data_IF_897920066520
#
_entry.id   IF_897920066520
#
_cell.length_a   1.000
_cell.length_b   1.000
_cell.length_c   1.000
_cell.angle_alpha   90.00
_cell.angle_beta   90.00
_cell.angle_gamma   90.00
#
_symmetry.space_group_name_H-M   'P 1'
#
loop_
_entity.id
_entity.type
_entity.pdbx_description
1 polymer ?
#
# COMPACT_ATOMS: atom_id res chain seq x y z
N UNK A 1 -30.82 13.22 -67.93
CA UNK A 1 -31.75 12.16 -67.07
C UNK A 1 -31.87 13.33 -65.89
N UNK A 2 -33.19 13.49 -65.34
CA UNK A 2 -34.81 13.04 -66.12
C UNK A 2 -35.11 11.69 -65.14
N UNK A 3 -35.91 11.45 -64.99
CA UNK A 3 -37.26 11.80 -64.10
C UNK A 3 -37.66 10.74 -63.54
N UNK A 4 -38.35 11.30 -62.31
CA UNK A 4 -39.24 12.22 -61.19
C UNK A 4 -40.60 11.68 -60.96
N UNK A 5 -41.26 11.45 -60.42
CA UNK A 5 -42.74 11.87 -59.71
C UNK A 5 -42.85 10.57 -58.59
N UNK A 6 -44.23 10.97 -58.09
CA UNK A 6 -45.42 11.88 -57.30
C UNK A 6 -45.79 11.41 -56.03
N UNK A 7 -46.09 11.92 -54.89
CA UNK A 7 -46.52 13.86 -55.03
C UNK A 7 -47.28 13.63 -53.36
N UNK A 8 -46.90 15.04 -53.03
CA UNK A 8 -47.95 15.69 -52.47
C UNK A 8 -49.42 14.99 -51.53
N UNK A 9 -49.76 15.42 -50.73
CA UNK A 9 -50.09 16.91 -49.99
C UNK A 9 -49.51 16.85 -48.68
N UNK A 10 -49.41 17.59 -47.55
CA UNK A 10 -49.83 19.36 -47.02
C UNK A 10 -49.49 19.36 -45.84
N UNK A 11 -49.99 20.96 -45.27
CA UNK A 11 -50.53 21.33 -43.95
C UNK A 11 -51.55 22.13 -43.95
N UNK A 12 -51.68 22.23 -42.30
CA UNK A 12 -52.90 22.75 -41.90
C UNK A 12 -52.64 22.81 -40.22
N UNK A 13 -52.92 24.67 -39.96
CA UNK A 13 -52.46 24.86 -38.39
C UNK A 13 -53.84 24.31 -37.22
N UNK A 14 -53.74 24.15 -36.35
CA UNK A 14 -54.13 24.70 -35.20
C UNK A 14 -55.72 24.86 -35.02
N UNK A 15 -55.96 23.81 -34.22
CA UNK A 15 -56.72 24.55 -32.49
C UNK A 15 -57.20 23.91 -31.68
N UNK A 16 -57.16 24.53 -30.42
CA UNK A 16 -57.13 23.85 -28.65
C UNK A 16 -58.60 23.07 -28.60
N UNK A 17 -58.93 22.58 -27.96
CA UNK A 17 -60.05 22.32 -27.45
C UNK A 17 -59.79 21.53 -25.78
N UNK A 18 -60.34 21.88 -24.46
CA UNK A 18 -59.77 21.01 -23.38
C UNK A 18 -60.70 21.02 -22.69
N UNK A 19 -60.09 19.61 -21.61
CA UNK A 19 -60.77 19.17 -20.14
C UNK A 19 -59.93 17.98 -19.99
N UNK A 20 -59.45 18.15 -18.66
CA UNK A 20 -59.84 17.43 -17.27
C UNK A 20 -60.86 16.39 -17.36
N UNK A 21 -60.44 15.24 -16.24
CA UNK A 21 -59.69 15.37 -14.81
C UNK A 21 -59.03 13.84 -15.32
N UNK A 22 -57.92 12.91 -14.04
CA UNK A 22 -57.66 13.45 -12.50
C UNK A 22 -56.13 13.30 -12.39
N UNK A 23 -55.51 13.35 -10.93
CA UNK A 23 -54.37 12.99 -11.02
C UNK A 23 -53.93 11.46 -10.11
N UNK A 24 -53.02 11.35 -9.78
CA UNK A 24 -52.58 10.02 -9.00
C UNK A 24 -50.81 10.49 -8.96
N UNK A 25 -50.31 11.44 -8.47
CA UNK A 25 -48.74 11.71 -8.06
C UNK A 25 -48.96 11.14 -6.76
N UNK A 26 -47.66 9.94 -7.25
CA UNK A 26 -47.49 9.43 -6.08
C UNK A 26 -45.69 10.16 -5.67
N UNK A 27 -45.88 11.09 -4.68
CA UNK A 27 -44.63 11.71 -4.10
C UNK A 27 -43.78 10.77 -3.21
N UNK A 28 -42.53 10.30 -4.42
CA UNK A 28 -41.56 9.27 -3.44
C UNK A 28 -40.45 10.65 -3.40
N UNK A 29 -40.83 10.73 -2.16
CA UNK A 29 -39.07 11.39 -1.63
C UNK A 29 -38.39 10.72 -1.99
N UNK A 30 -37.47 11.00 -3.33
CA UNK A 30 -36.00 10.39 -3.25
C UNK A 30 -35.19 11.68 -2.81
N UNK A 31 -34.99 11.23 -1.24
CA UNK A 31 -34.08 11.61 -0.71
C UNK A 31 -32.56 11.98 -1.38
N UNK A 32 -31.70 13.06 -2.57
CA UNK A 32 -30.94 13.15 -2.96
C UNK A 32 -30.31 13.55 -1.76
N UNK A 33 -29.46 12.17 -1.58
CA UNK A 33 -28.10 12.73 -0.59
C UNK A 33 -26.93 13.48 -0.93
N UNK A 34 -26.74 14.58 -1.40
CA UNK A 34 -26.13 15.68 -1.52
C UNK A 34 -24.60 14.96 -1.41
N UNK A 35 -23.82 14.09 -2.02
CA UNK A 35 -22.03 13.98 -1.64
C UNK A 35 -21.18 15.20 -1.81
N UNK A 36 -21.30 15.88 -0.11
CA UNK A 36 -20.73 17.11 0.06
C UNK A 36 -19.17 16.73 0.40
N UNK A 37 -18.77 15.92 0.49
CA UNK A 37 -17.35 15.55 0.76
C UNK A 37 -16.45 15.37 -0.57
N UNK A 38 -16.85 15.34 -1.84
CA UNK A 38 -16.33 15.92 -2.93
C UNK A 38 -15.44 16.78 -3.13
N UNK A 39 -16.24 18.01 -2.67
CA UNK A 39 -15.31 19.10 -2.77
C UNK A 39 -14.80 19.84 -1.47
N UNK A 40 -13.94 18.79 -0.83
CA UNK A 40 -13.40 19.35 0.49
C UNK A 40 -12.02 18.66 0.57
N UNK A 41 -11.93 17.66 -0.39
CA UNK A 41 -10.54 16.60 -0.54
C UNK A 41 -9.93 16.59 -1.61
N UNK A 42 -10.50 17.49 -2.45
CA UNK A 42 -10.11 17.99 -3.78
C UNK A 42 -9.16 18.96 -3.71
N UNK A 43 -8.92 19.90 -2.35
CA UNK A 43 -8.27 20.38 -2.11
C UNK A 43 -6.32 20.17 -1.82
N UNK A 44 -6.31 18.93 -1.78
CA UNK A 44 -5.01 18.35 -1.87
C UNK A 44 -4.34 18.45 -2.73
N UNK A 45 -2.88 18.43 -3.06
CA UNK A 45 -2.98 18.26 -4.53
C UNK A 45 -1.50 16.83 -4.55
N UNK A 46 -1.08 16.54 -3.39
CA UNK A 46 0.13 15.71 -2.88
C UNK A 46 0.17 15.37 -2.11
N UNK A 47 0.04 13.62 -2.49
CA UNK A 47 0.05 12.60 -1.42
C UNK A 47 1.55 12.10 -1.41
N UNK A 48 2.09 11.93 0.06
CA UNK A 48 3.42 11.52 0.55
C UNK A 48 2.84 10.09 1.29
N UNK A 49 3.30 8.98 1.21
CA UNK A 49 3.33 7.72 1.62
C UNK A 49 4.35 7.22 2.21
N UNK A 50 4.71 7.52 3.46
CA UNK A 50 6.10 6.62 4.08
C UNK A 50 4.98 5.13 4.39
N UNK A 51 5.69 4.12 4.00
CA UNK A 51 5.46 2.80 4.75
C UNK A 51 6.17 2.27 5.05
N UNK A 52 6.22 2.00 6.64
CA UNK A 52 7.14 1.24 7.48
C UNK A 52 6.74 -0.29 7.55
N UNK A 53 7.41 -0.92 8.51
CA UNK A 53 7.22 -2.66 8.37
C UNK A 53 6.87 -3.38 9.98
N UNK A 54 6.03 -4.28 9.28
CA UNK A 54 6.01 -5.65 10.52
C UNK A 54 5.73 -4.96 12.08
N UNK A 55 5.00 -3.63 12.43
CA UNK A 55 4.60 -3.27 13.59
C UNK A 55 3.32 -3.32 14.28
N UNK A 56 2.78 -4.01 15.38
CA UNK A 56 1.86 -3.94 16.30
C UNK A 56 1.46 -2.57 16.86
N UNK A 57 0.07 -1.89 16.72
CA UNK A 57 -0.37 -0.87 16.96
C UNK A 57 0.50 -0.58 18.37
N UNK A 58 0.18 -2.00 19.41
CA UNK A 58 0.23 -1.79 20.84
C UNK A 58 1.95 -1.98 21.48
N UNK A 59 2.32 -1.84 20.02
CA UNK A 59 4.07 -2.02 20.27
C UNK A 59 4.59 -0.32 19.94
N UNK A 60 4.21 0.32 18.66
CA UNK A 60 4.71 1.42 18.24
C UNK A 60 4.06 2.43 19.44
N UNK A 61 2.50 2.31 19.26
CA UNK A 61 1.97 3.58 20.12
C UNK A 61 1.62 3.52 21.66
N UNK A 62 2.71 2.46 22.49
CA UNK A 62 3.09 2.28 23.57
C UNK A 62 4.04 3.36 24.51
N UNK A 63 3.60 3.47 25.53
CA UNK A 63 4.05 4.26 26.68
C UNK A 63 5.86 4.18 26.90
N UNK A 64 6.18 2.87 26.20
CA UNK A 64 7.28 1.99 26.27
C UNK A 64 7.90 2.04 24.35
N UNK A 65 7.37 3.09 24.04
CA UNK A 65 7.92 2.75 22.66
C UNK A 65 9.16 3.14 22.47
N UNK A 66 9.77 2.43 20.87
CA UNK A 66 10.92 2.18 20.57
C UNK A 66 11.02 3.59 19.85
N UNK A 67 9.74 4.03 19.36
CA UNK A 67 9.09 4.80 18.19
C UNK A 67 8.98 6.56 18.79
N UNK A 68 9.99 7.77 19.75
CA UNK A 68 9.13 8.51 19.95
C UNK A 68 8.35 9.60 19.59
N UNK A 69 9.05 9.78 18.36
CA UNK A 69 8.99 10.97 17.02
C UNK A 69 7.25 10.72 16.49
N UNK A 70 7.75 9.47 16.07
CA UNK A 70 6.51 8.63 15.52
C UNK A 70 5.20 8.66 16.63
N UNK A 71 5.40 8.44 17.64
CA UNK A 71 4.52 8.29 18.64
C UNK A 71 3.33 8.72 19.28
N UNK A 72 4.73 10.25 19.53
CA UNK A 72 3.90 11.33 20.19
C UNK A 72 4.64 12.59 19.92
N UNK A 73 4.98 12.71 19.30
CA UNK A 73 5.57 14.03 18.43
C UNK A 73 4.70 14.52 17.11
N UNK A 74 4.67 13.10 15.92
CA UNK A 74 4.10 13.22 14.54
C UNK A 74 2.25 13.51 15.47
N UNK A 75 2.48 12.21 16.12
CA UNK A 75 0.82 12.18 16.74
C UNK A 75 0.42 13.51 16.94
N UNK A 76 1.25 14.22 17.80
CA UNK A 76 0.69 16.02 17.91
C UNK A 76 0.22 16.63 17.11
N UNK A 77 1.04 16.18 16.12
CA UNK A 77 1.34 17.27 14.78
C UNK A 77 -0.08 17.44 14.01
N UNK A 78 -1.11 16.23 13.47
CA UNK A 78 -1.58 15.64 13.05
C UNK A 78 -2.76 14.80 13.39
N UNK A 79 -2.75 13.54 12.45
CA UNK A 79 -4.54 12.73 13.39
C UNK A 79 -2.97 11.34 13.63
N UNK A 80 -3.74 10.97 14.78
CA UNK A 80 -3.26 9.46 15.09
C UNK A 80 -4.71 8.57 14.67
N UNK A 81 -4.08 7.65 13.60
CA UNK A 81 -5.49 6.71 13.15
C UNK A 81 -5.13 5.49 14.01
N UNK A 82 -5.98 5.13 15.04
CA UNK A 82 -5.83 4.07 15.95
C UNK A 82 -6.28 2.83 15.31
N UNK A 83 -7.28 2.53 14.34
CA UNK A 83 -8.11 1.55 13.70
C UNK A 83 -7.06 1.15 12.22
N UNK A 84 -6.14 1.57 12.18
CA UNK A 84 -5.67 1.63 10.81
C UNK A 84 -5.15 -0.23 10.85
N UNK A 85 -5.25 -0.95 10.01
CA UNK A 85 -4.89 -2.49 9.39
C UNK A 85 -4.16 -2.71 8.53
N UNK A 86 -3.14 -3.87 8.27
CA UNK A 86 -2.65 -4.32 7.15
C UNK A 86 -3.78 -5.20 6.80
N UNK A 87 -3.82 -5.22 5.09
CA UNK A 87 -4.32 -6.21 4.20
C UNK A 87 -4.44 -7.99 4.21
N UNK A 88 -2.62 -7.53 4.51
CA UNK A 88 -2.06 -9.46 4.79
C UNK A 88 -1.37 -9.30 5.52
N UNK A 89 -0.46 -10.79 5.52
CA UNK A 89 0.45 -10.96 6.70
C UNK A 89 1.80 -10.99 6.52
N UNK A 90 2.45 -10.94 5.16
CA UNK A 90 4.04 -10.50 4.75
C UNK A 90 3.88 -8.85 3.88
N UNK A 91 4.74 -8.05 3.81
CA UNK A 91 4.86 -7.36 3.35
C UNK A 91 4.59 -6.66 1.77
N UNK A 92 4.82 -8.24 0.80
CA UNK A 92 4.65 -7.51 -0.83
C UNK A 92 3.11 -7.29 -0.75
N UNK A 93 2.14 -8.16 -0.38
CA UNK A 93 0.60 -7.86 -0.84
C UNK A 93 0.34 -6.89 -0.20
N UNK A 94 0.53 -6.28 0.63
CA UNK A 94 0.14 -4.64 1.78
C UNK A 94 0.89 -4.02 0.60
N UNK A 95 1.77 -3.49 -0.37
CA UNK A 95 2.01 -2.70 -0.89
C UNK A 95 1.55 -2.85 -2.32
N UNK A 96 1.12 -4.09 -2.32
CA UNK A 96 0.35 -4.50 -3.80
C UNK A 96 -1.26 -3.92 -3.68
N UNK A 97 -1.95 -4.19 -2.82
CA UNK A 97 -2.86 -3.48 -2.40
C UNK A 97 -2.97 -2.43 -1.88
N UNK A 98 -2.20 -1.68 -1.69
CA UNK A 98 -2.01 -0.23 -1.24
C UNK A 98 -1.79 0.78 -2.96
N UNK A 99 -1.46 -0.10 -3.61
CA UNK A 99 -1.51 0.51 -5.24
C UNK A 99 -1.85 0.12 -6.22
N UNK A 100 -3.06 -1.11 -6.25
CA UNK A 100 -4.11 -1.53 -7.54
C UNK A 100 -5.42 -2.20 -6.49
N UNK A 101 -5.34 -2.11 -5.39
CA UNK A 101 -6.76 -3.00 -5.10
C UNK A 101 -6.65 -3.71 -5.19
N UNK A 102 -5.35 -5.07 -5.52
CA UNK A 102 -5.88 -6.43 -5.59
C UNK A 102 -5.35 -7.13 -4.30
N UNK A 103 -6.35 -7.78 -4.25
CA UNK A 103 -6.22 -9.26 -2.93
C UNK A 103 -4.62 -9.87 -3.15
N UNK A 104 -4.66 -10.77 -2.23
CA UNK A 104 -2.90 -11.56 -2.15
C UNK A 104 -3.69 -13.10 -3.22
N UNK A 105 -2.37 -13.35 -3.63
CA UNK A 105 -2.15 -14.82 -4.15
C UNK A 105 -0.80 -15.27 -3.30
N UNK A 106 -1.27 -16.63 -3.32
CA UNK A 106 -0.64 -17.14 -2.70
C UNK A 106 1.06 -17.12 -3.04
N UNK A 107 1.75 -16.45 -3.99
CA UNK A 107 2.73 -16.13 -4.27
C UNK A 107 3.03 -14.78 -3.58
N UNK A 108 2.26 -13.49 -3.47
CA UNK A 108 2.57 -12.44 -2.63
C UNK A 108 2.26 -12.52 -1.03
N UNK A 109 1.56 -13.37 -1.01
CA UNK A 109 1.13 -13.72 0.56
C UNK A 109 2.59 -14.37 1.15
N UNK A 110 3.29 -15.09 -0.25
CA UNK A 110 4.56 -15.33 0.80
C UNK A 110 5.93 -14.26 -0.14
N UNK A 111 5.78 -12.99 -0.26
CA UNK A 111 6.93 -11.74 -0.70
C UNK A 111 7.18 -12.43 -2.05
N UNK A 112 6.75 -13.30 -3.19
CA UNK A 112 7.50 -14.15 -4.26
C UNK A 112 9.00 -14.05 -4.64
N UNK A 113 9.26 -14.85 -3.11
CA UNK A 113 10.51 -15.38 -3.23
C UNK A 113 11.22 -15.66 -5.04
N UNK A 114 10.46 -16.01 -5.65
CA UNK A 114 11.01 -16.25 -7.05
C UNK A 114 9.89 -15.18 -8.20
N UNK A 115 10.13 -14.46 -8.64
CA UNK A 115 9.72 -13.11 -9.39
C UNK A 115 9.17 -13.74 -10.72
N UNK A 116 7.93 -13.86 -10.51
CA UNK A 116 7.67 -14.93 -11.49
C UNK A 116 6.36 -14.23 -12.40
N UNK A 117 5.90 -14.27 -13.35
CA UNK A 117 4.95 -14.19 -14.03
C UNK A 117 3.41 -14.54 -13.84
N UNK A 118 2.74 -13.47 -13.46
CA UNK A 118 1.05 -13.98 -13.40
C UNK A 118 0.29 -14.13 -14.11
N UNK A 119 0.62 -15.64 -14.40
CA UNK A 119 -0.63 -16.94 -15.31
C UNK A 119 -1.78 -16.10 -15.02
N UNK A 120 -2.46 -14.91 -15.74
CA UNK A 120 -3.97 -14.45 -15.61
C UNK A 120 -5.14 -15.51 -16.03
N UNK A 121 -6.01 -16.05 -15.39
CA UNK A 121 -6.74 -16.79 -15.57
C UNK A 121 -8.78 -16.21 -16.13
N UNK A 122 -8.70 -15.30 -15.53
CA UNK A 122 -10.08 -14.40 -15.62
C UNK A 122 -9.70 -12.89 -14.21
N UNK A 123 -11.01 -12.67 -14.17
CA UNK A 123 -11.60 -11.34 -13.57
C UNK A 123 -12.44 -11.45 -12.88
N UNK A 124 -12.73 -10.68 -11.72
CA UNK A 124 -13.69 -10.65 -10.80
C UNK A 124 -14.37 -9.55 -11.41
N UNK A 125 -15.94 -9.09 -10.99
CA UNK A 125 -16.72 -8.45 -11.26
C UNK A 125 -15.74 -6.86 -10.71
N UNK A 126 -15.17 -6.93 -9.58
CA UNK A 126 -14.83 -6.15 -8.96
C UNK A 126 -13.28 -5.50 -9.12
N UNK A 127 -12.90 -5.84 -10.36
CA UNK A 127 -11.40 -5.78 -11.01
C UNK A 127 -10.49 -7.21 -9.89
N UNK A 128 -10.56 -8.09 -9.52
CA UNK A 128 -9.74 -9.05 -9.03
C UNK A 128 -8.81 -9.86 -10.23
N UNK A 129 -7.60 -9.68 -10.06
CA UNK A 129 -7.12 -10.79 -11.11
C UNK A 129 -7.45 -12.15 -10.54
N UNK A 130 -7.55 -13.08 -11.16
CA UNK A 130 -7.47 -14.54 -11.36
C UNK A 130 -6.77 -15.58 -11.27
N UNK A 131 -5.59 -16.19 -10.70
CA UNK A 131 -4.56 -16.64 -11.11
C UNK A 131 -3.85 -16.79 -10.19
N UNK A 132 -2.50 -17.04 -10.70
CA UNK A 132 -1.18 -17.49 -10.04
C UNK A 132 0.07 -16.94 -10.61
N UNK A 133 0.99 -16.51 -9.44
CA UNK A 133 2.23 -15.72 -9.99
C UNK A 133 2.53 -14.65 -9.14
N UNK A 134 3.04 -13.08 -9.49
CA UNK A 134 3.06 -12.21 -8.67
C UNK A 134 3.49 -10.98 -9.53
N UNK A 135 3.72 -11.19 -10.65
CA UNK A 135 4.06 -9.66 -11.66
C UNK A 135 3.33 -9.93 -12.54
N UNK A 136 1.93 -9.03 -12.55
CA UNK A 136 0.71 -8.66 -13.09
C UNK A 136 0.77 -8.55 -14.31
N UNK A 137 -0.22 -9.02 -15.66
CA UNK A 137 0.28 -8.09 -17.01
C UNK A 137 -0.47 -6.67 -16.94
N UNK A 138 -0.10 -6.27 -17.84
CA UNK A 138 -0.40 -4.84 -18.12
C UNK A 138 -2.09 -4.58 -18.23
N UNK A 139 -3.00 -5.49 -18.16
CA UNK A 139 -4.06 -5.45 -18.39
C UNK A 139 -4.53 -4.53 -16.78
N UNK A 140 -3.85 -5.17 -16.00
CA UNK A 140 -4.20 -5.11 -14.47
C UNK A 140 -3.49 -3.88 -13.66
N UNK A 141 -4.48 -2.49 -13.50
CA UNK A 141 -3.90 -1.39 -13.34
C UNK A 141 -3.41 -1.17 -11.80
N UNK A 142 -2.61 0.10 -12.00
CA UNK A 142 -2.37 0.55 -10.50
C UNK A 142 -3.01 2.13 -10.80
N UNK A 143 -2.89 2.73 -9.38
CA UNK A 143 -2.16 3.85 -8.93
C UNK A 143 -2.03 4.99 -10.18
N UNK A 144 -0.76 4.64 -10.53
CA UNK A 144 0.37 5.30 -10.97
C UNK A 144 -0.42 5.48 -12.83
N UNK A 145 -1.37 3.92 -12.73
CA UNK A 145 -1.87 3.81 -14.65
C UNK A 145 -2.79 4.77 -14.48
N UNK A 146 -3.49 5.47 -13.30
CA UNK A 146 -4.48 5.90 -13.37
C UNK A 146 -4.29 7.79 -12.92
N UNK A 147 -2.74 8.18 -12.65
CA UNK A 147 -2.46 9.42 -12.51
C UNK A 147 -1.64 9.75 -13.84
N UNK A 148 -1.11 8.87 -14.34
CA UNK A 148 -0.63 9.33 -16.08
C UNK A 148 -1.69 9.19 -16.86
N UNK A 149 -2.83 8.62 -16.63
CA UNK A 149 -3.83 8.92 -17.52
C UNK A 149 -4.74 9.89 -17.41
N UNK A 150 -4.91 10.66 -15.80
CA UNK A 150 -5.46 12.12 -15.57
C UNK A 150 -4.53 13.18 -15.96
N UNK A 151 -3.18 12.85 -16.24
CA UNK A 151 -2.34 14.02 -16.90
C UNK A 151 -1.12 14.10 -15.55
N UNK A 152 -1.34 13.55 -14.44
CA UNK A 152 -0.86 13.47 -13.03
C UNK A 152 0.50 12.70 -12.71
N UNK A 153 1.14 13.54 -12.15
CA UNK A 153 2.49 12.88 -11.88
C UNK A 153 2.52 11.70 -10.55
N UNK A 154 3.35 10.79 -10.98
CA UNK A 154 3.75 9.68 -9.31
C UNK A 154 5.28 9.14 -9.23
N UNK A 155 5.36 9.21 -7.98
CA UNK A 155 7.05 8.71 -8.13
C UNK A 155 7.27 7.69 -7.24
N UNK A 156 8.27 6.61 -6.95
CA UNK A 156 8.71 5.65 -6.14
C UNK A 156 9.89 5.96 -6.19
N UNK A 157 10.28 5.96 -4.33
CA UNK A 157 11.35 6.05 -4.07
C UNK A 157 12.16 5.77 -2.96
N UNK A 158 13.09 4.74 -3.45
CA UNK A 158 13.01 3.29 -2.59
C UNK A 158 14.65 3.32 -1.84
N UNK A 159 14.19 3.06 -0.74
CA UNK A 159 16.03 2.91 0.54
C UNK A 159 16.85 2.45 -0.29
N UNK A 160 18.33 2.47 -0.48
CA UNK A 160 19.16 1.85 -0.91
C UNK A 160 19.67 1.00 -2.51
N UNK A 161 17.86 1.21 -3.38
CA UNK A 161 17.90 0.71 -4.47
C UNK A 161 19.38 1.03 -5.35
N UNK A 162 19.65 -0.16 -5.88
CA UNK A 162 21.00 0.02 -6.43
C UNK A 162 22.72 0.46 -6.40
N UNK A 163 22.82 -0.03 -4.74
CA UNK A 163 23.63 0.41 -3.99
C UNK A 163 24.60 -0.89 -4.79
N UNK A 164 24.07 -1.79 -4.95
CA UNK A 164 24.85 -2.81 -5.49
C UNK A 164 24.27 -3.13 -7.57
N UNK A 165 24.54 -2.87 -8.49
CA UNK A 165 24.55 -2.88 -9.75
C UNK A 165 24.56 -4.21 -9.98
N UNK A 166 25.11 -5.27 -9.29
CA UNK A 166 25.47 -6.84 -9.75
C UNK A 166 23.86 -7.26 -9.33
N UNK A 167 23.56 -6.93 -8.41
CA UNK A 167 22.33 -7.20 -7.61
C UNK A 167 20.87 -6.89 -8.17
N UNK A 168 20.16 -4.90 -8.89
CA UNK A 168 19.42 -4.57 -8.92
C UNK A 168 20.23 -2.96 -9.35
N UNK A 169 19.40 -2.64 -10.76
CA UNK A 169 19.34 -1.04 -10.90
C UNK A 169 18.92 -0.32 -10.08
N UNK A 170 19.77 0.99 -9.98
CA UNK A 170 19.44 2.25 -9.51
C UNK A 170 18.40 2.91 -9.89
N UNK A 171 17.57 2.43 -11.00
CA UNK A 171 16.30 2.88 -11.40
C UNK A 171 15.23 1.90 -12.06
N UNK A 172 13.86 1.75 -12.15
CA UNK A 172 13.16 -0.10 -12.11
C UNK A 172 13.97 -0.79 -11.52
N UNK A 173 14.40 -0.92 -10.14
CA UNK A 173 15.13 -1.72 -9.39
C UNK A 173 14.60 -3.64 -9.30
N UNK A 174 14.58 -4.57 -10.26
CA UNK A 174 13.82 -5.60 -9.72
C UNK A 174 14.73 -6.88 -9.97
N UNK A 175 14.56 -8.06 -9.77
CA UNK A 175 14.76 -9.38 -10.25
C UNK A 175 15.12 -9.70 -12.19
N UNK A 176 15.11 -10.81 -12.89
CA UNK A 176 15.19 -10.58 -13.83
C UNK A 176 13.81 -11.88 -13.73
N UNK A 177 12.93 -11.36 -14.60
CA UNK A 177 11.43 -12.33 -14.69
C UNK A 177 11.56 -14.14 -14.42
N UNK A 178 10.98 -14.27 -14.00
CA UNK A 178 10.66 -15.77 -13.47
C UNK A 178 12.19 -16.87 -12.99
N UNK A 179 12.79 -15.87 -12.43
CA UNK A 179 14.27 -15.93 -11.05
C UNK A 179 14.06 -15.55 -9.69
N UNK A 180 14.87 -16.30 -8.59
CA UNK A 180 14.92 -15.49 -7.47
C UNK A 180 14.99 -14.72 -6.84
N UNK A 181 14.52 -14.17 -6.54
CA UNK A 181 14.43 -12.71 -5.72
C UNK A 181 15.71 -12.48 -4.66
N UNK A 182 17.05 -12.18 -5.03
CA UNK A 182 18.53 -12.27 -4.30
C UNK A 182 17.87 -10.43 -3.29
N UNK A 183 16.99 -9.57 -3.59
CA UNK A 183 16.67 -8.87 -2.83
C UNK A 183 16.31 -8.64 -1.78
N UNK A 184 15.79 -9.94 -1.01
CA UNK A 184 15.29 -10.81 -0.45
C UNK A 184 15.87 -10.76 0.95
N UNK A 185 17.28 -10.71 0.98
CA UNK A 185 18.16 -10.61 2.03
C UNK A 185 19.28 -9.88 1.84
N UNK A 186 18.82 -8.64 2.92
CA UNK A 186 20.49 -7.45 3.06
C UNK A 186 21.91 -8.24 2.71
N UNK A 187 22.06 -7.48 1.39
CA UNK A 187 23.96 -7.45 1.49
C UNK A 187 24.56 -6.59 3.04
N UNK A 188 25.48 -7.47 3.15
CA UNK A 188 26.52 -6.51 4.26
C UNK A 188 27.50 -5.93 3.22
N UNK A 189 27.93 -4.62 4.38
CA UNK A 189 29.01 -3.99 3.57
C UNK A 189 30.34 -4.99 3.31
N UNK A 190 30.88 -4.32 2.12
CA UNK A 190 31.93 -5.46 1.65
C UNK A 190 32.65 -4.37 0.81
N UNK A 191 33.79 -5.58 -0.57
CA UNK A 191 34.32 -4.43 -1.04
C UNK A 191 33.75 -4.00 -2.07
N UNK A 192 32.90 -4.23 -3.08
CA UNK A 192 32.08 -4.08 -3.97
C UNK A 192 30.72 -3.20 -3.82
N UNK A 193 30.42 -3.43 -2.49
CA UNK A 193 28.81 -2.42 -1.94
C UNK A 193 29.37 -2.38 -0.46
N UNK A 194 30.25 -1.28 -0.73
CA UNK A 194 30.97 -0.49 0.51
C UNK A 194 29.78 -0.12 2.01
N UNK A 195 28.42 0.06 1.46
CA UNK A 195 27.17 0.48 2.77
C UNK A 195 27.15 -0.76 2.65
N UNK A 196 26.64 -1.74 1.91
CA UNK A 196 25.61 -3.16 2.01
C UNK A 196 24.96 -2.95 1.63
N UNK A 197 23.82 -3.28 1.06
CA UNK A 197 22.29 -2.69 0.31
C UNK A 197 21.40 -3.75 0.92
N UNK A 198 20.48 -2.74 1.56
CA UNK A 198 18.81 -3.62 2.10
C UNK A 198 18.02 -2.76 1.35
N UNK A 199 17.91 -2.81 0.16
CA UNK A 199 17.15 -2.42 -0.61
C UNK A 199 16.10 -4.16 -0.77
N UNK A 200 15.06 -3.97 -1.04
CA UNK A 200 14.32 -5.28 -1.42
C UNK A 200 12.72 -5.06 -2.13
N UNK A 201 13.48 -5.49 -3.61
CA UNK A 201 11.87 -5.50 -4.16
C UNK A 201 10.59 -5.94 -3.88
N UNK A 202 10.19 -6.49 -2.83
CA UNK A 202 8.85 -6.88 -1.87
C UNK A 202 8.21 -5.54 -1.63
N UNK A 203 9.23 -4.80 -1.26
CA UNK A 203 8.71 -3.35 -0.82
C UNK A 203 8.41 -2.17 -1.85
N UNK A 204 8.72 -2.74 -3.20
CA UNK A 204 8.56 -1.81 -4.43
C UNK A 204 7.72 -2.23 -4.69
N UNK A 205 6.04 -2.17 -4.81
CA UNK A 205 5.16 -2.73 -5.87
C UNK A 205 4.71 -2.33 -7.57
N UNK A 206 5.53 -1.52 -7.23
CA UNK A 206 5.49 -0.82 -8.99
C UNK A 206 6.58 -1.74 -9.61
N UNK A 207 7.40 -2.64 -9.34
CA UNK A 207 7.86 -3.79 -10.09
C UNK A 207 7.34 -4.86 -10.48
N UNK A 208 5.81 -5.19 -9.37
CA UNK A 208 4.83 -6.34 -9.64
C UNK A 208 3.75 -5.90 -10.67
N UNK A 209 3.73 -5.35 -11.88
CA UNK A 209 2.84 -4.55 -12.97
C UNK A 209 4.00 -4.93 -14.06
N UNK A 210 3.43 -5.26 -14.85
CA UNK A 210 3.84 -5.02 -16.85
C UNK A 210 3.25 -3.89 -17.21
N UNK A 211 2.31 -3.18 -16.82
CA UNK A 211 2.07 -1.79 -16.89
C UNK A 211 3.21 -0.76 -16.82
N UNK A 212 4.11 -0.96 -15.56
CA UNK A 212 5.23 -0.18 -15.18
C UNK A 212 6.19 -1.17 -15.30
N UNK A 213 6.72 -2.05 -15.27
CA UNK A 213 7.67 -2.21 -15.48
C UNK A 213 8.45 -2.33 -17.32
N UNK A 214 7.49 -2.89 -17.81
CA UNK A 214 7.76 -2.83 -19.69
C UNK A 214 7.81 -1.14 -19.93
N UNK A 215 7.22 -0.17 -19.44
CA UNK A 215 7.32 1.32 -19.56
C UNK A 215 8.23 2.15 -19.46
N UNK A 216 9.13 3.01 -20.25
CA UNK A 216 10.02 3.94 -19.87
C UNK A 216 9.56 4.82 -18.90
N UNK A 217 7.99 4.95 -18.44
CA UNK A 217 7.89 5.32 -17.33
C UNK A 217 8.51 5.06 -15.66
N UNK A 218 9.10 3.82 -15.91
CA UNK A 218 9.75 2.82 -14.78
C UNK A 218 11.00 3.66 -14.24
N UNK A 219 12.06 3.81 -15.20
CA UNK A 219 13.38 3.98 -14.97
C UNK A 219 13.63 5.63 -14.80
N UNK A 220 11.87 6.37 -14.85
CA UNK A 220 11.74 7.76 -14.24
C UNK A 220 11.42 7.74 -13.71
N UNK A 221 10.32 7.37 -13.06
CA UNK A 221 9.53 7.38 -11.55
C UNK A 221 9.86 6.71 -10.46
N UNK A 222 9.93 5.50 -10.16
CA UNK A 222 10.78 4.27 -9.44
C UNK A 222 12.15 4.51 -9.38
N UNK A 223 12.78 5.24 -8.45
CA UNK A 223 14.38 5.57 -7.71
C UNK A 223 14.51 5.49 -6.85
N UNK A 224 15.69 5.73 -6.66
CA UNK A 224 16.73 5.67 -5.12
C UNK A 224 16.27 6.61 -4.29
N UNK A 225 16.10 6.62 -3.30
CA UNK A 225 15.50 7.73 -2.57
C UNK A 225 16.05 8.91 -2.39
N UNK A 226 17.70 8.78 -2.16
CA UNK A 226 18.57 10.32 -2.07
C UNK A 226 17.90 11.18 -3.20
N UNK A 227 17.14 10.80 -4.37
CA UNK A 227 16.58 11.38 -5.26
C UNK A 227 15.61 12.64 -4.79
N UNK A 228 15.09 12.39 -4.12
CA UNK A 228 13.69 13.15 -3.35
C UNK A 228 13.76 14.41 -2.96
N UNK A 229 15.17 14.59 -2.15
CA UNK A 229 15.45 15.86 -1.87
C UNK A 229 15.80 16.88 -3.05
N UNK A 230 15.99 16.33 -4.10
CA UNK A 230 16.18 17.22 -5.49
C UNK A 230 14.52 17.38 -5.63
N UNK A 231 13.50 16.53 -6.14
CA UNK A 231 12.53 16.71 -6.50
C UNK A 231 11.67 17.40 -5.17
N UNK A 232 11.52 17.44 -4.24
CA UNK A 232 11.12 18.27 -3.10
C UNK A 232 11.64 19.91 -3.63
N UNK A 233 12.01 20.46 -4.49
CA UNK A 233 12.95 21.30 -4.11
C UNK A 233 11.30 22.40 -4.84
N UNK A 234 11.20 22.25 -5.73
CA UNK A 234 9.80 22.91 -6.44
C UNK A 234 8.35 22.21 -5.99
N UNK A 235 7.39 22.82 -6.26
CA UNK A 235 5.91 22.27 -6.55
C UNK A 235 5.93 21.56 -7.98
N UNK A 236 6.38 22.10 -9.14
CA UNK A 236 6.62 21.72 -10.28
C UNK A 236 7.71 20.46 -10.44
N UNK A 237 8.51 19.45 -9.18
CA UNK A 237 8.86 18.97 -9.60
C UNK A 237 8.97 17.96 -8.46
N UNK A 238 7.95 18.47 -7.65
CA UNK A 238 7.27 16.88 -6.52
C UNK A 238 5.84 16.52 -7.21
N UNK A 239 6.24 15.10 -7.17
CA UNK A 239 5.30 14.49 -8.02
C UNK A 239 4.01 14.40 -6.89
N UNK A 240 2.55 14.40 -7.62
CA UNK A 240 1.39 14.48 -7.72
C UNK A 240 1.08 12.97 -6.10
N UNK A 241 1.80 12.19 -6.45
CA UNK A 241 1.60 10.81 -5.69
C UNK A 241 3.04 10.61 -5.41
N UNK A 242 3.25 10.48 -3.99
CA UNK A 242 4.82 9.61 -3.67
C UNK A 242 5.03 8.34 -3.15
N UNK A 243 4.99 7.71 -3.41
CA UNK A 243 5.66 6.82 -2.24
C UNK A 243 7.09 6.56 -1.92
N UNK A 244 7.02 6.22 -0.24
CA UNK A 244 8.33 6.53 -0.17
C UNK A 244 8.21 5.19 0.46
N UNK A 245 9.79 4.40 0.10
CA UNK A 245 9.66 3.13 1.08
C UNK A 245 11.41 3.15 1.73
N UNK A 246 11.77 3.32 2.89
CA UNK A 246 13.12 2.57 4.05
C UNK A 246 13.22 1.65 3.48
N UNK A 247 14.88 1.44 3.13
CA UNK A 247 15.55 0.37 3.10
C UNK A 247 15.36 -0.98 4.24
N UNK A 248 15.49 -2.01 4.47
CA UNK A 248 15.00 -3.05 5.18
C UNK A 248 15.40 -2.91 6.52
N UNK A 249 16.32 -1.98 6.79
CA UNK A 249 17.16 -1.59 8.01
C UNK A 249 16.86 -0.20 8.73
N UNK A 250 16.01 0.59 8.47
CA UNK A 250 15.28 2.00 8.40
C UNK A 250 13.63 1.92 8.60
N UNK A 251 12.81 0.95 7.66
CA UNK A 251 11.86 0.70 7.58
C UNK A 251 10.75 0.23 9.20
N UNK A 252 11.93 -0.48 10.13
CA UNK A 252 11.30 -1.51 10.87
C UNK A 252 11.11 -2.72 11.24
N UNK A 253 12.01 -3.42 9.71
CA UNK A 253 11.52 -4.85 9.62
C UNK A 253 13.06 -5.39 10.63
N UNK A 254 13.83 -5.19 10.23
CA UNK A 254 15.46 -5.60 10.35
C UNK A 254 16.29 -5.40 11.60
N UNK A 255 16.43 -6.10 12.51
CA UNK A 255 17.35 -5.53 13.94
C UNK A 255 17.93 -7.06 14.53
N UNK A 256 19.34 -7.26 14.86
CA UNK A 256 19.86 -5.82 14.18
C UNK A 256 20.64 -5.88 12.50
N UNK A 257 20.13 -5.00 11.97
CA UNK A 257 20.73 -4.90 9.86
C UNK A 257 21.90 -5.73 9.71
N UNK A 258 22.13 -6.49 8.71
CA UNK A 258 23.29 -6.47 8.11
C UNK A 258 24.64 -5.41 8.06
N UNK A 259 24.51 -4.48 7.83
CA UNK A 259 25.28 -3.48 7.64
C UNK A 259 26.03 -3.23 9.31
N UNK A 260 25.45 -3.56 10.62
CA UNK A 260 25.30 -3.68 11.71
C UNK A 260 24.76 -2.77 12.36
N UNK A 261 24.10 -1.73 11.46
CA UNK A 261 23.22 -0.59 12.47
C UNK A 261 22.01 -1.50 13.27
N UNK A 262 21.50 -0.65 14.35
CA UNK A 262 20.09 -1.55 15.29
C UNK A 262 19.23 -1.87 14.57
N UNK A 263 18.71 -1.40 13.63
CA UNK A 263 17.58 -1.82 12.77
C UNK A 263 16.58 -1.24 13.37
N UNK A 264 14.98 -1.80 13.05
CA UNK A 264 13.80 -1.99 14.02
C UNK A 264 13.04 -1.03 14.14
N UNK A 265 12.00 0.04 14.79
CA UNK A 265 11.18 1.03 15.48
C UNK A 265 12.55 2.19 15.93
N UNK A 266 13.70 2.01 16.33
CA UNK A 266 14.57 2.81 16.58
C UNK A 266 15.30 3.40 15.30
N UNK A 267 15.34 2.40 14.21
CA UNK A 267 15.98 3.04 12.69
C UNK A 267 14.66 3.71 12.33
N UNK A 268 13.42 2.91 11.81
CA UNK A 268 11.90 3.90 11.84
C UNK A 268 11.99 4.91 12.44
N UNK A 269 12.08 5.41 13.59
CA UNK A 269 11.88 6.45 14.26
C UNK A 269 13.40 7.32 13.83
N UNK A 270 14.40 7.06 13.56
CA UNK A 270 15.28 7.95 13.03
C UNK A 270 15.14 8.85 11.62
N UNK A 271 14.72 7.57 10.87
CA UNK A 271 14.19 8.18 9.31
C UNK A 271 12.73 8.50 9.10
N UNK A 272 12.27 8.47 9.97
CA UNK A 272 11.13 9.90 10.54
C UNK A 272 11.70 11.39 10.90
N UNK A 273 12.57 11.00 11.90
CA UNK A 273 13.39 12.28 12.29
C UNK A 273 13.93 13.07 11.04
N UNK A 274 14.21 12.44 10.73
CA UNK A 274 15.25 12.63 9.23
C UNK A 274 14.21 13.48 7.95
N UNK A 275 13.14 12.49 7.60
CA UNK A 275 12.46 12.67 6.31
C UNK A 275 11.04 13.42 6.49
N UNK A 276 10.56 13.27 7.52
CA UNK A 276 9.37 14.33 7.43
C UNK A 276 9.53 15.64 7.95
N UNK A 277 10.71 16.38 8.78
CA UNK A 277 10.81 17.29 8.43
C UNK A 277 11.33 17.92 6.92
N UNK A 278 11.88 17.38 6.25
CA UNK A 278 12.29 17.29 4.94
C UNK A 278 11.26 18.04 4.09
N UNK A 279 10.36 16.51 4.15
CA UNK A 279 9.53 16.66 3.29
C UNK A 279 8.07 17.53 3.77
N UNK A 280 8.25 17.96 5.21
CA UNK A 280 6.99 18.71 5.86
C UNK A 280 7.41 20.30 5.16
N UNK A 281 8.71 20.82 5.01
CA UNK A 281 9.30 22.19 4.65
C UNK A 281 9.28 22.24 3.11
N UNK A 282 9.02 21.58 2.32
CA UNK A 282 8.87 21.44 0.91
C UNK A 282 7.72 22.47 0.27
N UNK A 283 7.87 22.82 -0.86
CA UNK A 283 6.99 23.79 -1.35
C UNK A 283 5.78 23.10 -1.76
N UNK A 284 5.65 21.72 -2.30
CA UNK A 284 4.62 21.38 -2.59
C UNK A 284 3.50 20.82 -1.05
N UNK A 285 4.46 20.53 -0.66
CA UNK A 285 3.39 19.62 1.15
C UNK A 285 2.86 21.03 1.62
N UNK A 286 3.59 22.35 1.78
CA UNK A 286 3.48 23.70 2.50
C UNK A 286 2.09 24.01 1.80
N UNK A 287 1.89 23.95 0.35
CA UNK A 287 1.14 24.39 -0.50
C UNK A 287 0.07 23.82 -0.03
N UNK A 288 -0.54 22.27 -0.07
CA UNK A 288 -1.62 21.64 -0.04
C UNK A 288 -0.88 19.92 -0.15
N UNK A 289 0.04 19.40 0.75
CA UNK A 289 0.23 18.18 1.03
C UNK A 289 -0.40 17.49 1.83
N UNK A 290 -0.58 16.33 1.78
CA UNK A 290 -1.06 15.35 2.53
C UNK A 290 0.25 14.20 2.67
N UNK A 291 0.58 14.17 4.35
CA UNK A 291 1.22 12.91 4.21
C UNK A 291 0.90 12.08 5.19
N UNK A 292 0.98 10.75 4.80
CA UNK A 292 0.38 9.38 5.18
C UNK A 292 1.90 8.85 5.96
N UNK A 293 2.05 7.86 7.18
CA UNK A 293 2.76 7.41 7.19
C UNK A 293 1.88 5.96 8.02
N UNK A 294 2.29 4.87 6.81
CA UNK A 294 1.51 3.92 7.77
C UNK A 294 2.50 2.48 7.72
N UNK A 295 2.15 1.74 8.54
CA UNK A 295 2.79 0.04 8.34
C UNK A 295 1.93 -0.35 7.06
N UNK A 296 2.89 -1.53 6.82
CA UNK A 296 2.08 -2.67 5.71
C UNK A 296 1.02 -3.57 7.03
N UNK A 297 2.02 -4.75 7.89
CA UNK A 297 1.22 -5.13 8.42
C UNK A 297 1.66 -5.32 10.37
N UNK A 298 0.57 -5.98 11.14
CA UNK A 298 1.46 -6.35 12.26
C UNK A 298 2.44 -7.31 12.49
N UNK A 299 3.22 -7.20 13.39
CA UNK A 299 3.79 -8.74 13.59
C UNK A 299 3.37 -9.93 13.98
N UNK A 300 3.73 -10.87 13.78
CA UNK A 300 2.79 -12.44 14.28
C UNK A 300 2.58 -12.57 15.92
N UNK A 301 1.10 -12.96 15.71
CA UNK A 301 0.64 -12.53 17.24
C UNK A 301 1.28 -13.89 18.49
N UNK A 302 1.69 -15.13 17.53
CA UNK A 302 2.56 -16.12 18.65
C UNK A 302 3.75 -16.49 18.34
N UNK A 303 4.73 -17.23 18.76
CA UNK A 303 5.87 -18.12 18.27
C UNK A 303 5.68 -19.50 19.29
N UNK A 304 5.40 -20.34 18.51
CA UNK A 304 5.22 -21.71 19.50
C UNK A 304 6.68 -22.67 18.67
N UNK A 305 6.92 -23.44 19.17
CA UNK A 305 7.86 -25.09 18.80
C UNK A 305 6.59 -26.41 19.13
N UNK A 306 5.76 -26.67 17.67
CA UNK A 306 5.30 -27.94 18.14
C UNK A 306 6.36 -29.06 17.78
N UNK A 307 7.40 -29.09 17.52
CA UNK A 307 8.40 -30.25 17.68
C UNK A 307 9.43 -29.74 17.78
N UNK A 308 10.67 -30.77 17.81
CA UNK A 308 11.65 -30.39 18.07
C UNK A 308 12.63 -29.66 17.01
N UNK A 309 11.66 -29.95 15.36
CA UNK A 309 12.43 -29.62 14.35
C UNK A 309 11.84 -28.52 13.46
N UNK A 310 10.84 -27.91 14.53
CA UNK A 310 9.76 -26.74 14.02
C UNK A 310 9.27 -25.65 14.67
N UNK A 311 9.72 -23.97 14.30
CA UNK A 311 8.64 -23.10 14.50
C UNK A 311 8.01 -22.95 14.26
N UNK A 312 6.59 -22.11 14.47
CA UNK A 312 5.76 -21.97 13.99
C UNK A 312 5.41 -20.14 14.53
N UNK A 313 5.27 -19.50 13.63
CA UNK A 313 4.93 -17.98 13.36
C UNK A 313 3.48 -17.61 13.49
N UNK A 314 2.34 -17.85 14.42
CA UNK A 314 1.13 -17.86 13.63
C UNK A 314 0.51 -16.29 13.59
N UNK A 315 -0.04 -15.93 12.99
CA UNK A 315 -0.62 -14.76 12.38
C UNK A 315 -2.16 -14.89 12.59
N UNK A 316 -2.97 -14.14 13.32
CA UNK A 316 -4.07 -14.24 14.02
C UNK A 316 -5.11 -13.46 12.64
N UNK A 317 -5.01 -12.32 11.44
CA UNK A 317 -5.67 -11.84 10.95
C UNK A 317 -7.08 -10.95 11.15
N UNK A 318 -6.26 -10.29 11.95
CA UNK A 318 -7.43 -9.45 12.22
C UNK A 318 -8.02 -8.72 10.62
N UNK A 319 -9.28 -8.46 10.72
CA UNK A 319 -9.23 -7.95 9.50
C UNK A 319 -10.54 -6.13 10.16
N UNK A 320 -10.15 -5.62 9.12
CA UNK A 320 -11.54 -3.95 8.98
C UNK A 320 -12.47 -4.23 8.13
N UNK A 321 -13.31 -3.43 7.76
CA UNK A 321 -13.37 -2.32 6.77
C UNK A 321 -14.32 -3.30 5.31
N UNK A 322 -14.97 -4.71 6.20
CA UNK A 322 -15.44 -5.23 5.11
C UNK A 322 -14.61 -5.91 3.86
N UNK A 323 -13.35 -6.07 4.20
CA UNK A 323 -11.92 -6.79 4.08
C UNK A 323 -12.55 -7.94 3.42
N UNK A 324 -12.57 -8.25 2.17
CA UNK A 324 -12.72 -9.42 1.70
C UNK A 324 -11.02 -11.00 1.53
N UNK A 325 -11.42 -12.05 1.24
CA UNK A 325 -10.15 -12.67 1.16
C UNK A 325 -9.65 -12.37 -0.23
N UNK A 326 -10.09 -12.31 -1.36
CA UNK A 326 -9.65 -12.70 -2.59
C UNK A 326 -10.11 -13.99 -3.43
N UNK A 327 -9.46 -13.88 -4.70
CA UNK A 327 -10.24 -15.18 -5.39
C UNK A 327 -8.79 -16.03 -5.21
N UNK A 328 -7.38 -15.61 -5.33
CA UNK A 328 -6.27 -16.37 -5.09
C UNK A 328 -5.74 -17.16 -4.38
N UNK A 329 -6.88 -17.15 -2.80
CA UNK A 329 -6.29 -17.76 -1.64
C UNK A 329 -6.71 -18.99 -1.13
N UNK A 330 -6.02 -20.21 -0.62
CA UNK A 330 -7.01 -21.59 0.00
C UNK A 330 -7.64 -20.89 1.16
N UNK A 331 -8.46 -22.11 1.59
CA UNK A 331 -9.35 -22.35 2.80
C UNK A 331 -8.24 -22.03 3.59
N UNK A 332 -8.52 -20.71 4.70
CA UNK A 332 -7.67 -20.76 6.12
C UNK A 332 -8.16 -21.95 6.70
N UNK A 333 -6.97 -22.23 8.18
CA UNK A 333 -6.09 -22.05 8.26
C UNK A 333 -4.99 -22.13 7.22
N UNK A 334 -4.00 -21.19 6.06
CA UNK A 334 -2.48 -21.86 5.43
C UNK A 334 -1.31 -21.84 6.53
N UNK A 335 -0.45 -22.51 6.10
CA UNK A 335 0.68 -22.88 6.65
C UNK A 335 1.95 -22.82 5.78
N UNK A 336 3.05 -22.14 5.24
CA UNK A 336 3.98 -22.30 4.90
C UNK A 336 5.52 -22.38 5.30
N UNK A 337 6.40 -23.54 5.29
CA UNK A 337 7.74 -23.64 5.32
C UNK A 337 8.44 -22.66 4.51
N UNK A 338 9.21 -21.62 5.52
CA UNK A 338 9.75 -20.65 4.47
C UNK A 338 11.42 -21.16 4.26
N UNK A 339 11.65 -21.75 5.49
CA UNK A 339 13.07 -22.65 5.11
C UNK A 339 13.74 -23.54 6.33
N UNK A 340 14.77 -23.48 6.53
CA UNK A 340 15.44 -24.27 7.50
C UNK A 340 16.73 -23.30 8.20
N UNK A 341 16.87 -23.32 9.61
CA UNK A 341 17.53 -22.56 9.77
C UNK A 341 18.13 -23.59 10.88
N UNK A 342 19.78 -22.74 11.41
CA UNK A 342 20.27 -24.49 12.42
C UNK A 342 19.54 -23.43 13.88
N UNK A 343 19.36 -24.31 14.62
CA UNK A 343 19.00 -24.70 16.42
C UNK A 343 19.53 -23.21 16.88
N UNK A 344 20.60 -22.96 16.78
CA UNK A 344 21.24 -22.00 17.19
C UNK A 344 20.85 -20.63 16.97
N UNK A 345 19.94 -20.03 16.09
CA UNK A 345 19.61 -19.46 15.48
C UNK A 345 18.30 -19.20 16.27
N UNK A 346 17.94 -19.55 16.81
CA UNK A 346 16.47 -19.69 17.61
C UNK A 346 16.95 -18.49 18.62
N UNK A 347 18.52 -18.13 19.34
CA UNK A 347 18.69 -17.64 20.21
C UNK A 347 18.64 -15.84 19.60
N UNK A 348 18.62 -16.01 18.28
CA UNK A 348 19.02 -14.50 17.44
C UNK A 348 17.78 -14.22 17.56
N UNK A 349 16.18 -14.67 17.55
CA UNK A 349 14.91 -14.65 17.20
C UNK A 349 14.83 -14.35 18.85
N UNK A 350 15.23 -13.93 19.98
CA UNK A 350 14.73 -13.62 21.03
C UNK A 350 14.48 -15.42 22.22
N UNK A 351 14.14 -16.45 21.16
CA UNK A 351 13.27 -17.52 21.39
C UNK A 351 14.42 -17.65 22.98
N UNK A 352 13.99 -18.95 23.92
CA UNK A 352 14.77 -19.85 24.92
C UNK A 352 14.75 -21.05 23.57
N UNK A 353 16.15 -21.83 23.26
CA UNK A 353 15.72 -23.63 22.84
C UNK A 353 15.78 -24.45 24.17
N UNK A 354 14.94 -25.04 23.63
CA UNK A 354 14.48 -26.09 24.97
C UNK A 354 15.75 -26.74 24.80
N UNK A 355 16.27 -27.67 25.75
CA UNK A 355 17.05 -28.55 26.00
C UNK A 355 16.77 -30.08 24.97
N UNK A 356 17.51 -30.30 24.42
CA UNK A 356 17.13 -31.49 23.00
C UNK A 356 17.49 -31.02 21.63
N UNK A 357 17.12 -29.64 21.58
CA UNK A 357 16.52 -29.51 20.47
C UNK A 357 18.50 -28.92 19.66
N UNK A 358 18.29 -29.67 18.61
CA UNK A 358 19.38 -29.64 17.97
C UNK A 358 19.56 -30.09 16.60
N UNK A 359 20.48 -29.71 15.22
CA UNK A 359 20.18 -29.60 14.22
C UNK A 359 19.86 -28.74 13.21
N UNK A 360 19.08 -28.60 12.19
CA UNK A 360 18.03 -27.89 11.39
C UNK A 360 16.96 -28.31 12.30
N UNK A 361 16.07 -26.62 12.11
CA UNK A 361 14.96 -26.35 12.69
C UNK A 361 13.90 -25.59 11.34
N UNK A 362 12.83 -26.25 10.54
CA UNK A 362 11.76 -25.49 9.79
C UNK A 362 11.39 -23.94 10.48
N UNK A 363 11.35 -23.12 9.72
CA UNK A 363 10.55 -22.40 10.16
C UNK A 363 9.27 -22.33 9.19
N UNK A 364 7.92 -21.93 10.11
CA UNK A 364 6.45 -21.78 9.91
C UNK A 364 6.25 -21.07 9.91
N UNK A 365 5.34 -20.43 8.52
CA UNK A 365 4.48 -19.16 8.63
C UNK A 365 3.05 -19.79 8.94
N UNK A 366 2.23 -20.05 10.22
CA UNK A 366 0.72 -20.05 9.92
C UNK A 366 -0.06 -18.95 10.13
N UNK A 367 -0.58 -18.82 9.27
CA UNK A 367 -1.92 -17.25 8.95
C UNK A 367 -3.25 -18.21 9.40
N UNK A 368 -3.78 -17.66 10.48
CA UNK A 368 -5.24 -18.27 10.99
C UNK A 368 -6.51 -17.38 10.10
N UNK A 369 -6.47 -16.35 9.30
CA UNK A 369 -7.38 -15.73 8.65
C UNK A 369 -6.24 -14.71 7.37
N UNK A 370 -7.07 -14.52 6.70
CA UNK A 370 -6.33 -13.29 5.82
C UNK A 370 -6.87 -11.55 6.65
N UNK A 371 -5.59 -10.58 6.19
CA UNK A 371 -5.89 -9.81 7.03
C UNK A 371 -4.11 -9.35 7.14
N UNK A 372 -4.23 -8.16 8.06
CA UNK A 372 -2.70 -7.44 8.39
C UNK A 372 -2.59 -7.29 9.86
N UNK A 373 -3.53 -7.64 10.58
CA UNK A 373 -3.63 -7.29 12.04
C UNK A 373 -3.70 -5.66 12.34
N UNK A 374 -3.50 -4.79 13.42
CA UNK A 374 -3.82 -3.81 13.16
C UNK A 374 -2.25 -2.93 13.72
N UNK A 375 -2.02 -2.22 12.63
CA UNK A 375 -0.51 -1.39 13.03
C UNK A 375 -1.29 -0.09 13.36
N UNK A 376 -1.99 1.11 13.00
CA UNK A 376 -1.99 2.46 12.96
C UNK A 376 -1.46 3.14 12.29
N UNK A 377 -1.56 4.48 12.06
CA UNK A 377 -1.05 5.14 10.92
C UNK A 377 -1.14 6.53 12.17
N UNK A 378 -0.03 7.31 10.72
CA UNK A 378 -0.56 8.88 11.33
C UNK A 378 -0.20 9.60 10.03
N UNK A 379 -1.32 10.52 10.11
CA UNK A 379 -1.08 11.91 9.07
C UNK A 379 -0.97 12.79 9.07
N UNK A 380 -0.42 13.84 8.27
CA UNK A 380 0.18 15.12 8.76
C UNK A 380 -0.25 16.10 7.76
N UNK A 381 -0.97 17.10 7.83
CA UNK A 381 -1.81 17.66 6.22
C UNK A 381 -1.77 19.16 7.19
N UNK A 382 -1.77 20.66 6.42
CA UNK A 382 -2.88 21.55 7.16
C UNK A 382 -4.31 21.54 6.94
N UNK A 383 -4.50 20.40 6.43
CA UNK A 383 -6.22 19.64 6.46
C UNK A 383 -6.89 19.06 7.82
N UNK A 384 -5.60 19.19 8.59
CA UNK A 384 -5.71 17.89 9.79
C UNK A 384 -5.34 19.21 10.99
N UNK A 385 -6.41 19.24 12.04
CA UNK A 385 -6.44 19.58 13.30
C UNK A 385 -5.08 18.91 13.92
N UNK A 386 -4.33 18.88 14.62
CA UNK A 386 -3.14 19.07 15.30
C UNK A 386 -3.70 18.08 16.54
N UNK A 387 -2.93 16.61 16.83
CA UNK A 387 -3.85 16.17 18.00
C UNK A 387 -5.02 15.45 17.64
N UNK A 388 -5.56 15.17 16.46
CA UNK A 388 -6.73 14.47 16.08
C UNK A 388 -6.59 13.18 16.18
N UNK A 389 -7.98 12.38 16.73
CA UNK A 389 -7.38 11.19 16.83
C UNK A 389 -8.15 10.20 16.46
N UNK A 390 -8.45 9.83 15.13
CA UNK A 390 -9.66 8.69 14.55
C UNK A 390 -9.59 7.32 14.82
N UNK A 391 -10.57 6.72 15.38
CA UNK A 391 -11.33 5.39 15.97
C UNK A 391 -12.08 4.64 14.84
N UNK A 392 -11.89 5.63 13.53
CA UNK A 392 -12.80 4.72 12.59
C UNK A 392 -12.00 3.91 11.52
N UNK A 393 -12.18 2.76 11.06
CA UNK A 393 -11.63 1.64 10.67
C UNK A 393 -10.91 1.84 9.54
N UNK A 394 -9.85 1.63 8.98
CA UNK A 394 -9.34 1.70 7.58
C UNK A 394 -8.21 0.51 7.18
N UNK A 395 -8.11 0.40 5.94
CA UNK A 395 -6.69 -0.50 5.76
C UNK A 395 -6.04 0.37 4.26
N UNK A 396 -5.30 -0.31 3.98
CA UNK A 396 -4.88 0.02 2.50
C UNK A 396 -5.93 0.24 1.41
N UNK A 397 -6.61 -0.74 1.25
CA UNK A 397 -7.61 -0.19 0.30
C UNK A 397 -8.62 1.17 0.54
N UNK A 398 -8.72 1.52 2.09
CA UNK A 398 -9.31 2.94 2.34
C UNK A 398 -8.41 3.69 1.99
N UNK A 399 -6.98 3.62 2.11
CA UNK A 399 -6.02 4.79 1.57
C UNK A 399 -6.07 4.84 0.43
N UNK A 400 -6.06 3.53 -0.38
CA UNK A 400 -5.98 3.74 -1.50
C UNK A 400 -7.21 4.83 -2.29
N UNK A 401 -8.33 3.90 -1.91
CA UNK A 401 -9.60 4.95 -1.95
C UNK A 401 -9.74 6.54 -1.77
N UNK A 402 -9.24 6.58 -1.12
CA UNK A 402 -9.04 8.13 -0.27
C UNK A 402 -7.70 8.83 -1.44
N UNK A 403 -6.70 8.13 -1.63
CA UNK A 403 -6.27 9.08 -2.46
C UNK A 403 -6.91 9.03 -3.98
N UNK A 404 -7.02 8.23 -4.32
CA UNK A 404 -8.41 7.92 -6.07
C UNK A 404 -9.22 8.96 -5.71
N UNK A 405 -10.23 9.33 -4.35
CA UNK A 405 -11.11 10.15 -4.34
C UNK A 405 -10.15 11.51 -3.87
N UNK A 406 -9.27 12.02 -3.82
CA UNK A 406 -8.34 12.99 -3.89
C UNK A 406 -8.30 13.79 -5.32
N UNK A 407 -7.68 12.64 -6.12
CA UNK A 407 -7.54 12.76 -7.85
C UNK A 407 -9.02 13.09 -8.50
N UNK A 408 -9.90 12.60 -7.76
CA UNK A 408 -10.94 12.27 -8.66
C UNK A 408 -11.12 11.38 -9.87
N UNK A 409 -10.01 10.33 -9.40
CA UNK A 409 -10.13 8.68 -9.97
C UNK A 409 -11.32 7.53 -10.13
N UNK A 410 -11.04 6.89 -10.82
CA UNK A 410 -11.94 5.76 -10.41
C UNK A 410 -11.43 4.48 -9.34
N UNK A 411 -12.21 3.86 -8.90
CA UNK A 411 -11.92 3.23 -7.69
C UNK A 411 -11.05 1.72 -8.16
N UNK A 412 -9.60 0.98 -7.85
CA UNK A 412 -9.20 0.14 -8.54
C UNK A 412 -9.65 -0.98 -7.17
N UNK A 413 -10.15 -2.70 -8.01
CA UNK A 413 -9.82 -3.56 -7.30
C UNK A 413 -10.63 -3.51 -5.92
N UNK A 414 -10.39 -3.71 -4.79
CA UNK A 414 -10.80 -3.84 -3.44
C UNK A 414 -11.42 -2.27 -3.31
N UNK A 415 -10.27 -0.94 -3.36
CA UNK A 415 -10.73 0.32 -3.09
C UNK A 415 -12.43 0.78 -3.70
N UNK A 416 -12.58 0.03 -4.87
CA UNK A 416 -14.04 -0.05 -5.03
C UNK A 416 -15.54 -0.90 -4.19
N UNK A 417 -14.76 -1.78 -3.32
CA UNK A 417 -15.68 -2.65 -2.72
C UNK A 417 -16.98 -2.18 -1.89
N UNK A 418 -18.08 -2.63 -1.74
CA UNK A 418 -18.84 -1.99 -0.80
C UNK A 418 -18.71 -2.16 0.67
N UNK A 419 -19.32 -0.45 1.26
CA UNK A 419 -18.81 -0.76 2.99
C UNK A 419 -17.40 -0.18 3.09
N UNK A 420 -16.70 -0.09 2.26
CA UNK A 420 -15.48 0.27 2.35
C UNK A 420 -15.32 2.11 2.37
N UNK A 421 -14.87 2.15 3.73
CA UNK A 421 -14.71 3.89 3.77
C UNK A 421 -13.47 4.46 3.23
N UNK A 422 -13.25 5.67 2.90
CA UNK A 422 -12.11 6.45 2.61
C UNK A 422 -11.72 7.50 3.86
N UNK A 423 -10.87 8.70 4.21
CA UNK A 423 -10.38 8.95 5.01
C UNK A 423 -11.77 10.07 4.76
N UNK A 424 -12.29 10.79 6.12
CA UNK A 424 -13.28 11.38 6.44
C UNK A 424 -12.83 13.07 7.40
N UNK A 425 -13.77 13.39 7.78
CA UNK A 425 -14.21 14.60 8.86
C UNK A 425 -13.56 14.13 9.82
N UNK A 426 -13.38 12.78 10.36
CA UNK A 426 -12.47 12.19 11.12
C UNK A 426 -10.92 12.58 11.30
N UNK A 427 -10.70 12.24 10.13
CA UNK A 427 -9.19 12.85 9.87
C UNK A 427 -9.10 14.79 9.11
N UNK A 428 -9.98 14.58 8.32
CA UNK A 428 -9.58 15.86 7.93
C UNK A 428 -10.53 17.12 8.22
N UNK A 429 -10.11 17.57 9.65
CA UNK A 429 -10.85 18.13 10.49
C UNK A 429 -10.52 19.43 10.33
N UNK A 430 -10.17 19.96 9.57
CA UNK A 430 -9.97 21.91 9.21
C UNK A 430 -10.41 21.99 7.92
N UNK A 431 -11.08 20.81 7.15
CA UNK A 431 -11.59 21.64 5.62
C UNK A 431 -12.58 21.95 6.26
#
# INVERSE_FOLDING_TARGET
MAVCFKGKFGAFCATVFAALFVALFVSACGSSVNSTVAGTTQQIRHVFVITLENENYTTTFSSTTKAPYLANTLTSQGALVQQYYGTGHVSLDNYISMISGQSPTLQTDNDCTTYEDFSLTGMTSDGQAIGTGCVYPASVKTIADQLTAANLTWKGYEGDMGNDPAREAATCGHPTLNTTDLTNTQEAPNATTPLGDSYATRHNPFMYFHSIIDSPDCEKNVVNLNNLTTDLKTVATTANFNLITPSTCDDGHDSPCANGATGGLVSADAFLQKWVPIIMASPAYQQDGLLIINFDESSYASVSMPSSSEVDFTFAGDTCCSQQEGPNLGTFPQSATMGTVPAAYLTKLGMTVPSGVTGNINLVLTKTSYGGDRTGAVMLSKFIKPGTVSTVQYNHYSMLKSIEDIFGLTHLGYAGQSGLVGFGKDIFTSL
#
